data_IF_705133419767
#
_entry.id   IF_705133419767
#
_cell.length_a   1.000
_cell.length_b   1.000
_cell.length_c   1.000
_cell.angle_alpha   90.00
_cell.angle_beta   90.00
_cell.angle_gamma   90.00
#
_symmetry.space_group_name_H-M   'P 1'
#
loop_
_entity.id
_entity.type
_entity.pdbx_description
1 polymer ?
#
# COMPACT_ATOMS: atom_id res chain seq x y z
N UNK A 1 17.75 15.60 -0.09
CA UNK A 1 17.28 14.34 -0.06
C UNK A 1 15.78 13.90 -0.07
N UNK A 2 15.39 13.26 1.12
CA UNK A 2 13.49 13.02 1.07
C UNK A 2 13.01 14.32 0.14
N UNK A 3 12.88 15.48 0.72
CA UNK A 3 11.80 16.53 -0.40
C UNK A 3 12.54 16.10 -2.11
N UNK A 4 13.13 15.93 -2.94
CA UNK A 4 14.05 15.86 -3.78
C UNK A 4 13.33 14.41 -4.58
N UNK A 5 12.94 13.35 -3.71
CA UNK A 5 12.54 12.19 -3.93
C UNK A 5 11.14 12.04 -4.30
N UNK A 6 9.97 12.91 -3.21
CA UNK A 6 8.55 13.37 -2.86
C UNK A 6 8.26 14.35 -4.07
N UNK A 7 9.29 15.21 -4.59
CA UNK A 7 8.93 16.08 -5.30
C UNK A 7 9.63 15.34 -7.05
N UNK A 8 9.97 13.84 -7.33
CA UNK A 8 10.42 13.37 -8.36
C UNK A 8 8.71 12.23 -8.07
N UNK A 9 8.51 12.20 -7.53
CA UNK A 9 7.25 11.30 -6.77
C UNK A 9 6.05 12.11 -7.52
N UNK A 10 5.77 13.00 -7.14
CA UNK A 10 4.91 13.92 -7.39
C UNK A 10 4.36 14.07 -8.67
N UNK A 11 6.09 14.14 -9.51
CA UNK A 11 6.44 14.82 -10.79
C UNK A 11 6.02 13.64 -12.07
N UNK A 12 6.44 12.52 -11.67
CA UNK A 12 6.19 10.91 -11.69
C UNK A 12 4.88 10.38 -11.98
N UNK A 13 4.22 10.20 -10.78
CA UNK A 13 3.04 9.94 -9.95
C UNK A 13 1.69 10.60 -9.98
N UNK A 14 1.96 11.76 -9.20
CA UNK A 14 0.33 12.25 -9.03
C UNK A 14 -0.14 13.83 -9.74
N UNK A 15 0.74 13.97 -10.48
CA UNK A 15 0.65 15.27 -11.64
C UNK A 15 -0.12 13.87 -12.93
N UNK A 16 -0.03 12.95 -12.86
CA UNK A 16 -0.17 12.29 -13.96
C UNK A 16 -1.74 11.49 -13.46
N UNK A 17 -2.64 10.84 -14.12
CA UNK A 17 -3.88 10.22 -13.83
C UNK A 17 -3.46 9.88 -12.32
N UNK A 18 -5.06 9.57 -11.91
CA UNK A 18 -5.23 9.02 -10.72
C UNK A 18 -4.65 7.33 -10.97
N UNK A 19 -5.27 6.61 -11.77
CA UNK A 19 -4.80 5.85 -11.86
C UNK A 19 -3.33 5.40 -12.01
N UNK A 20 -2.68 6.32 -12.22
CA UNK A 20 -0.89 5.92 -12.14
C UNK A 20 -0.72 6.21 -10.68
N UNK A 21 -1.72 6.47 -10.16
CA UNK A 21 -1.25 6.05 -8.30
C UNK A 21 -1.49 4.52 -7.95
N UNK A 22 -2.07 3.60 -8.95
CA UNK A 22 -2.53 2.35 -8.61
C UNK A 22 -1.58 1.90 -8.57
N UNK A 23 -1.11 0.53 -7.43
CA UNK A 23 0.32 -0.04 -7.13
C UNK A 23 0.77 -0.95 -8.36
N UNK A 24 -0.09 -1.22 -9.15
CA UNK A 24 -0.08 -2.39 -10.24
C UNK A 24 0.17 -1.59 -11.74
N UNK A 25 0.36 0.24 -11.69
CA UNK A 25 0.94 1.10 -12.63
C UNK A 25 2.58 1.89 -12.68
N UNK A 26 2.53 1.66 -11.11
CA UNK A 26 3.89 1.78 -10.50
C UNK A 26 5.31 1.38 -10.83
N UNK A 27 6.50 2.04 -11.44
CA UNK A 27 7.76 1.43 -11.22
C UNK A 27 8.08 0.78 -10.30
N UNK A 28 8.75 -0.50 -10.62
CA UNK A 28 9.62 -1.54 -9.56
C UNK A 28 10.22 -0.40 -8.46
N UNK A 29 10.73 0.26 -8.86
CA UNK A 29 11.55 1.60 -8.00
C UNK A 29 10.47 2.08 -7.02
N UNK A 30 9.24 2.78 -7.57
CA UNK A 30 8.39 3.57 -6.82
C UNK A 30 7.24 2.64 -6.00
N UNK A 31 7.02 1.56 -6.54
CA UNK A 31 6.80 0.40 -5.65
C UNK A 31 7.12 -0.01 -4.34
N UNK A 32 8.94 -0.26 -4.48
CA UNK A 32 9.70 -0.70 -3.58
C UNK A 32 9.48 0.43 -2.20
N UNK A 33 9.26 1.51 -2.60
CA UNK A 33 9.56 2.85 -2.19
C UNK A 33 8.53 2.82 -1.33
N UNK A 34 7.15 2.48 -2.01
CA UNK A 34 6.08 2.26 -1.08
C UNK A 34 5.73 1.67 -0.04
N UNK A 35 6.30 0.23 -0.79
CA UNK A 35 6.56 -0.73 0.32
C UNK A 35 7.37 -0.18 1.48
N UNK A 36 8.33 0.47 1.62
CA UNK A 36 8.36 0.09 2.86
C UNK A 36 7.90 1.74 3.67
N UNK A 37 7.39 2.37 2.92
CA UNK A 37 5.90 3.83 3.23
C UNK A 37 5.14 2.64 4.39
N UNK A 38 4.63 1.65 3.50
CA UNK A 38 3.56 0.86 3.90
C UNK A 38 3.90 0.22 5.29
N UNK A 39 5.45 -0.83 4.93
CA UNK A 39 5.63 -1.47 6.49
C UNK A 39 5.91 -0.56 7.61
N UNK A 40 6.76 0.96 7.30
CA UNK A 40 6.31 1.34 8.63
C UNK A 40 5.27 2.27 9.20
N UNK A 41 4.12 2.27 8.28
CA UNK A 41 2.78 2.46 8.77
C UNK A 41 2.41 0.81 9.29
N UNK A 42 2.46 -0.08 8.93
CA UNK A 42 1.72 -1.27 9.58
C UNK A 42 2.55 -1.59 10.66
N UNK A 43 3.11 -1.33 11.34
CA UNK A 43 4.31 -1.04 12.58
C UNK A 43 3.48 0.17 13.79
N UNK A 44 2.70 1.34 12.79
CA UNK A 44 2.15 2.07 13.79
C UNK A 44 0.58 1.98 14.13
N UNK A 45 -0.11 0.78 13.37
CA UNK A 45 -1.17 0.72 13.34
C UNK A 45 -2.28 0.18 14.31
N UNK A 46 -1.37 0.00 15.56
CA UNK A 46 -1.63 -0.38 16.70
C UNK A 46 -2.09 0.23 17.89
N UNK A 47 -2.07 1.96 17.32
CA UNK A 47 -2.25 2.87 18.39
C UNK A 47 -2.64 4.50 17.85
N UNK A 48 -4.01 4.34 18.02
CA UNK A 48 -4.44 6.21 18.34
C UNK A 48 -4.26 6.91 17.13
N UNK A 49 -5.36 7.90 17.57
CA UNK A 49 -5.78 8.85 16.47
C UNK A 49 -4.29 10.20 16.10
N UNK A 50 -3.61 10.02 17.72
CA UNK A 50 -2.41 10.99 17.51
C UNK A 50 -1.57 10.60 16.28
N UNK A 51 -1.61 9.59 15.80
CA UNK A 51 -0.80 9.26 14.63
C UNK A 51 -0.94 9.67 13.20
N UNK A 52 -1.91 10.63 13.39
CA UNK A 52 -2.18 11.06 12.14
C UNK A 52 -1.58 11.57 11.27
N UNK A 53 -0.93 13.07 11.97
CA UNK A 53 0.00 14.01 11.37
C UNK A 53 1.34 13.43 11.35
N UNK A 54 1.82 12.49 12.54
CA UNK A 54 3.14 11.62 12.09
C UNK A 54 3.04 10.63 11.22
N UNK A 55 2.14 10.19 10.61
CA UNK A 55 1.66 8.92 9.72
C UNK A 55 2.14 10.01 8.00
N UNK A 56 1.13 11.21 8.13
CA UNK A 56 1.61 11.97 6.98
C UNK A 56 3.05 12.74 6.70
N UNK A 57 3.72 12.95 7.68
CA UNK A 57 5.30 13.08 7.51
C UNK A 57 5.85 11.35 7.31
N UNK A 58 5.91 10.30 7.73
CA UNK A 58 6.56 9.48 7.37
C UNK A 58 5.99 8.89 6.35
N UNK A 59 4.54 8.97 5.69
CA UNK A 59 4.50 7.68 4.30
C UNK A 59 4.40 9.07 3.60
N UNK A 60 4.66 10.26 3.28
CA UNK A 60 4.36 11.21 2.15
C UNK A 60 3.62 10.46 0.67
N UNK A 61 4.35 9.78 0.47
CA UNK A 61 4.03 8.62 -0.75
C UNK A 61 2.62 7.93 -0.79
N UNK A 62 2.15 7.69 0.34
CA UNK A 62 1.19 6.57 0.45
C UNK A 62 0.33 7.89 0.59
N UNK A 63 -0.05 8.87 0.91
CA UNK A 63 -0.97 9.67 1.22
C UNK A 63 -0.78 10.50 0.24
N UNK A 64 -0.11 10.51 -0.43
CA UNK A 64 0.10 11.41 -2.06
C UNK A 64 -1.21 10.41 -2.79
N UNK A 65 -0.60 9.25 -3.31
CA UNK A 65 -1.60 8.06 -3.33
C UNK A 65 -3.16 8.08 -3.61
N UNK A 66 -2.93 8.33 -2.25
CA UNK A 66 -4.50 7.73 -1.54
C UNK A 66 -5.42 9.35 -1.53
N UNK A 67 -4.53 10.41 -1.39
CA UNK A 67 -5.40 11.21 -1.92
C UNK A 67 -5.68 11.61 -3.04
N UNK A 68 -5.04 11.62 -4.30
CA UNK A 68 -4.84 11.90 -5.26
C UNK A 68 -6.06 10.81 -6.40
N UNK A 69 -6.34 9.51 -5.74
CA UNK A 69 -7.59 8.68 -5.97
C UNK A 69 -8.74 9.19 -5.50
N UNK A 70 -8.94 9.52 -4.37
CA UNK A 70 -10.35 10.19 -3.67
C UNK A 70 -10.46 11.27 -4.20
N UNK A 71 -9.49 12.30 -4.72
CA UNK A 71 -9.69 13.57 -5.60
C UNK A 71 -10.59 13.49 -7.04
N UNK A 72 -9.86 12.09 -7.62
CA UNK A 72 -10.38 11.57 -9.10
C UNK A 72 -11.73 11.02 -8.63
N UNK A 73 -12.09 10.23 -7.69
CA UNK A 73 -13.37 9.32 -6.82
C UNK A 73 -14.80 11.03 -6.58
N UNK A 74 -13.96 12.06 -6.97
CA UNK A 74 -14.92 12.99 -6.94
C UNK A 74 -14.74 13.72 -4.91
N UNK A 75 -13.93 12.88 -4.27
CA UNK A 75 -14.37 13.34 -3.03
C UNK A 75 -13.72 14.58 -3.13
N UNK A 76 -13.61 15.36 -3.77
CA UNK A 76 -13.00 16.80 -3.19
C UNK A 76 -13.58 17.71 -2.21
N UNK A 77 -13.06 18.03 -1.84
CA UNK A 77 -13.46 19.45 -0.85
C UNK A 77 -14.52 18.87 0.37
N UNK A 78 -14.60 17.63 1.20
CA UNK A 78 -15.30 17.97 2.49
C UNK A 78 -14.35 18.54 3.66
N UNK A 79 -14.32 19.75 4.03
CA UNK A 79 -14.32 20.65 5.17
C UNK A 79 -13.89 20.14 6.63
N UNK A 80 -13.69 18.66 6.73
CA UNK A 80 -13.00 17.74 7.40
C UNK A 80 -13.04 16.37 6.68
N UNK A 81 -11.63 16.28 6.65
CA UNK A 81 -11.32 15.06 6.01
C UNK A 81 -11.75 13.62 7.61
N UNK A 82 -13.02 12.80 7.39
CA UNK A 82 -13.45 12.12 8.28
C UNK A 82 -12.18 11.28 8.32
N UNK A 83 -11.22 11.20 9.12
CA UNK A 83 -9.95 11.03 9.87
C UNK A 83 -9.95 9.33 10.15
N UNK A 84 -11.28 8.89 10.00
CA UNK A 84 -11.39 7.33 10.63
C UNK A 84 -11.36 6.40 9.09
N UNK A 85 -12.07 7.38 8.39
CA UNK A 85 -12.33 6.65 6.50
C UNK A 85 -11.13 7.27 5.60
N UNK A 86 -10.46 7.36 6.39
CA UNK A 86 -9.16 8.14 5.54
C UNK A 86 -8.09 7.34 5.95
N UNK A 87 -7.88 7.05 7.24
CA UNK A 87 -7.35 5.96 7.65
C UNK A 87 -7.38 5.00 7.21
N UNK A 88 -8.68 4.01 7.06
CA UNK A 88 -9.31 2.88 6.57
C UNK A 88 -8.61 2.71 5.19
N UNK A 89 -8.68 3.75 4.35
CA UNK A 89 -8.26 3.91 2.77
C UNK A 89 -6.46 3.82 2.98
N UNK A 90 -5.89 4.83 3.71
CA UNK A 90 -4.62 4.33 3.56
C UNK A 90 -4.01 2.88 3.93
N UNK A 91 -5.26 2.39 4.87
CA UNK A 91 -4.42 0.71 5.30
C UNK A 91 -4.91 -0.39 4.53
N UNK A 92 -5.85 0.26 3.32
CA UNK A 92 -6.64 -0.53 2.34
C UNK A 92 -5.46 -0.45 1.54
N UNK A 93 -4.54 0.95 0.95
CA UNK A 93 -3.84 1.67 -0.28
C UNK A 93 -2.72 0.35 -0.07
N UNK A 94 -2.51 0.39 0.97
CA UNK A 94 -0.76 -0.31 2.08
C UNK A 94 -0.87 -1.54 1.58
N UNK A 95 -2.26 -2.54 2.10
CA UNK A 95 -2.17 -3.71 1.51
C UNK A 95 -2.18 -3.83 0.31
N UNK A 96 -2.59 -3.22 -0.92
CA UNK A 96 -2.83 -3.27 -2.26
C UNK A 96 -1.44 -3.63 -2.49
N UNK A 97 -0.50 -1.77 -1.97
CA UNK A 97 1.13 -2.12 -1.99
C UNK A 97 1.78 -3.20 -1.99
N UNK A 98 1.14 -4.14 -0.53
CA UNK A 98 2.04 -4.82 -0.47
C UNK A 98 1.61 -6.24 -1.24
N UNK A 99 0.47 -6.52 -2.02
CA UNK A 99 -0.27 -7.62 -2.88
C UNK A 99 0.45 -7.18 -4.25
N UNK A 100 0.36 -5.93 -4.63
CA UNK A 100 1.36 -5.78 -5.63
C UNK A 100 2.87 -6.53 -5.86
N UNK A 101 3.42 -5.87 -4.66
CA UNK A 101 4.82 -6.22 -4.84
C UNK A 101 5.18 -7.83 -4.70
N UNK A 102 4.12 -8.73 -4.39
CA UNK A 102 4.72 -10.20 -3.71
C UNK A 102 3.44 -10.40 -4.98
N UNK A 103 2.61 -9.88 -5.80
CA UNK A 103 2.05 -10.92 -7.49
C UNK A 103 3.31 -10.37 -8.20
N UNK A 104 4.48 -9.48 -8.07
CA UNK A 104 5.20 -9.25 -9.19
C UNK A 104 6.55 -10.53 -8.67
N UNK A 105 6.65 -10.95 -7.77
CA UNK A 105 6.90 -12.24 -7.28
C UNK A 105 6.78 -13.37 -8.05
N UNK A 106 5.52 -13.63 -8.18
CA UNK A 106 4.85 -14.63 -8.91
C UNK A 106 4.62 -15.43 -8.08
N UNK A 107 4.30 -15.03 -6.33
CA UNK A 107 4.15 -16.09 -5.43
C UNK A 107 2.79 -16.10 -4.80
N UNK A 108 1.81 -15.52 -5.73
CA UNK A 108 0.76 -15.02 -4.92
C UNK A 108 0.21 -14.43 -6.28
N UNK A 109 -1.58 -14.87 -6.61
CA UNK A 109 -2.35 -14.31 -7.44
C UNK A 109 -3.43 -13.72 -6.92
N UNK A 110 -3.02 -12.32 -6.88
CA UNK A 110 -4.16 -11.39 -6.10
C UNK A 110 -4.69 -10.57 -7.29
N UNK A 111 -5.77 -10.55 -7.27
CA UNK A 111 -6.49 -9.99 -8.35
C UNK A 111 -6.15 -8.10 -8.16
N UNK A 112 -5.54 -7.74 -9.40
CA UNK A 112 -5.19 -6.40 -9.08
C UNK A 112 -6.00 -5.19 -8.94
N UNK A 113 -5.46 -4.12 -8.23
CA UNK A 113 -6.12 -3.18 -7.52
C UNK A 113 -6.48 -1.90 -8.54
N UNK A 114 -7.58 -1.69 -8.67
CA UNK A 114 -8.13 -0.94 -10.07
C UNK A 114 -8.94 0.27 -9.37
N UNK A 115 -9.59 1.31 -9.98
CA UNK A 115 -10.32 2.91 -9.04
C UNK A 115 -11.47 2.19 -8.79
N UNK A 116 -12.35 1.10 -8.86
CA UNK A 116 -12.99 1.03 -7.88
C UNK A 116 -12.81 -0.09 -6.81
N UNK A 117 -12.04 -0.49 -6.84
CA UNK A 117 -11.86 -1.91 -5.40
C UNK A 117 -10.44 -1.43 -5.36
N UNK A 118 -9.86 -0.45 -5.16
CA UNK A 118 -8.45 0.02 -4.29
C UNK A 118 -8.54 0.09 -2.95
N UNK A 119 -10.03 0.44 -2.45
CA UNK A 119 -10.17 0.79 -0.74
C UNK A 119 -11.50 0.08 -0.66
N UNK A 120 -11.55 -0.99 -0.92
CA UNK A 120 -12.34 -2.23 -0.72
C UNK A 120 -11.51 -3.47 0.41
N UNK A 121 -12.42 -3.06 1.51
CA UNK A 121 -12.11 -4.00 2.58
C UNK A 121 -12.09 -5.88 2.37
N UNK A 122 -12.52 -6.16 1.46
CA UNK A 122 -13.07 -7.36 1.03
C UNK A 122 -11.85 -8.05 0.17
N UNK A 123 -10.86 -7.66 0.02
CA UNK A 123 -9.41 -8.04 -0.77
C UNK A 123 -9.15 -9.40 -0.63
N UNK A 124 -8.89 -10.47 -0.94
CA UNK A 124 -8.50 -11.86 -0.85
C UNK A 124 -7.36 -12.13 -1.93
N UNK A 125 -6.17 -12.80 -1.31
CA UNK A 125 -5.00 -13.29 -2.32
C UNK A 125 -5.30 -14.97 -2.60
N UNK A 126 -4.82 -15.42 -3.55
CA UNK A 126 -4.73 -17.07 -3.53
C UNK A 126 -3.42 -17.56 -3.89
N UNK A 127 -2.29 -18.14 -3.02
CA UNK A 127 -1.75 -19.24 -3.09
C UNK A 127 -1.76 -19.96 -3.88
N UNK A 128 -0.76 -20.72 -4.34
CA UNK A 128 -0.19 -21.25 -5.68
C UNK A 128 -0.66 -22.82 -4.99
N UNK A 129 -1.19 -23.06 -4.10
CA UNK A 129 -2.08 -24.24 -3.84
C UNK A 129 -3.52 -24.14 -3.54
N UNK A 130 -3.89 -23.11 -4.32
CA UNK A 130 -5.19 -23.12 -4.48
C UNK A 130 -6.47 -22.35 -3.06
N UNK A 131 -5.76 -21.85 -1.98
CA UNK A 131 -6.41 -21.76 -0.45
C UNK A 131 -6.66 -19.77 -0.89
N UNK A 132 -7.84 -19.38 -1.22
CA UNK A 132 -8.28 -18.01 -0.44
C UNK A 132 -8.03 -17.67 0.62
N UNK A 133 -7.12 -16.81 1.13
CA UNK A 133 -6.87 -15.99 2.20
C UNK A 133 -7.39 -14.59 1.96
N UNK A 134 -8.34 -14.15 3.38
CA UNK A 134 -8.71 -13.32 3.29
C UNK A 134 -7.80 -12.18 4.26
N UNK A 135 -7.08 -11.33 3.33
CA UNK A 135 -5.92 -10.22 3.65
C UNK A 135 -6.16 -8.69 3.77
N UNK A 136 -8.10 -8.55 4.61
CA UNK A 136 -8.53 -7.31 4.59
C UNK A 136 -7.68 -7.07 6.03
N UNK A 137 -6.88 -7.81 6.44
CA UNK A 137 -5.98 -7.22 7.82
C UNK A 137 -4.54 -6.49 6.94
N UNK A 138 -4.31 -5.87 7.22
CA UNK A 138 -2.40 -5.07 6.60
C UNK A 138 -1.71 -5.87 7.51
N UNK A 139 -2.25 -6.12 8.79
CA UNK A 139 -1.08 -6.67 9.82
C UNK A 139 -0.55 -8.47 9.45
N UNK A 140 -2.17 -9.12 9.18
CA UNK A 140 -2.13 -10.57 8.68
C UNK A 140 -1.24 -10.43 7.83
N UNK A 141 -1.54 -9.38 6.61
CA UNK A 141 -0.50 -9.65 5.62
C UNK A 141 0.74 -9.74 5.79
N UNK A 142 0.98 -8.68 6.07
CA UNK A 142 2.49 -7.79 6.66
C UNK A 142 3.26 -9.23 7.34
N UNK A 143 2.53 -9.91 8.23
CA UNK A 143 3.30 -11.53 8.78
C UNK A 143 3.11 -12.36 7.61
N UNK A 144 2.22 -12.80 6.75
CA UNK A 144 2.36 -13.58 6.14
C UNK A 144 3.10 -13.34 5.12
N UNK A 145 3.94 -12.08 4.57
CA UNK A 145 4.82 -11.53 3.88
C UNK A 145 6.61 -12.03 4.35
N UNK A 146 6.37 -11.21 5.63
CA UNK A 146 7.55 -11.61 6.48
C UNK A 146 8.15 -12.95 6.90
N UNK A 147 7.21 -13.48 7.31
CA UNK A 147 7.68 -14.87 7.45
C UNK A 147 7.68 -16.05 5.96
N UNK A 148 7.86 -15.34 4.98
CA UNK A 148 8.06 -15.66 3.83
C UNK A 148 9.37 -15.12 3.55
N UNK A 149 9.88 -14.11 3.69
CA UNK A 149 11.12 -13.61 3.43
C UNK A 149 12.53 -14.29 4.21
N UNK A 150 11.92 -13.93 5.63
CA UNK A 150 12.72 -15.23 6.61
C UNK A 150 12.98 -16.58 6.01
N UNK A 151 12.03 -17.18 5.55
CA UNK A 151 12.11 -18.61 4.89
C UNK A 151 12.49 -18.57 3.61
N UNK A 152 12.60 -17.63 2.77
CA UNK A 152 13.42 -17.80 1.94
C UNK A 152 15.12 -17.15 1.76
N UNK A 153 15.25 -16.14 2.73
CA UNK A 153 16.78 -15.82 3.65
C UNK A 153 17.22 -17.28 3.83
N UNK A 154 16.75 -17.76 4.99
CA UNK A 154 16.80 -18.90 5.84
C UNK A 154 17.54 -19.65 3.89
N UNK A 155 17.09 -20.16 3.22
CA UNK A 155 17.34 -20.79 2.03
C UNK A 155 18.86 -20.69 1.33
N UNK A 156 19.21 -19.05 1.22
CA UNK A 156 19.71 -18.76 0.43
C UNK A 156 20.87 -18.80 1.62
N UNK A 157 21.11 -18.61 2.57
CA UNK A 157 22.11 -19.20 3.26
C UNK A 157 22.69 -20.81 3.80
N UNK A 158 22.19 -21.43 3.21
CA UNK A 158 22.40 -22.59 3.34
C UNK A 158 22.38 -24.16 2.08
N UNK A 159 23.19 -22.81 1.29
CA UNK A 159 23.67 -23.44 -0.32
C UNK A 159 25.51 -22.90 -0.27
#
# INVERSE_FOLDING_TARGET
>A
MEKEKINKFKNEILVQSAAAALPGNLSTEWLNELHREASAIVGLVSQDILAFNLLEMSAPGIFGCVRRIREDQGQNGQAKINRALFFGQIKAYCVNVFFEAVSRDGKYLVEPANMDNIFASDRTARVDDYYEIDISCPQRFYCLVQSRQEREGERDDAE
#
